data_IF_885981147337
#
_entry.id   IF_885981147337
#
_cell.length_a   1.000
_cell.length_b   1.000
_cell.length_c   1.000
_cell.angle_alpha   90.00
_cell.angle_beta   90.00
_cell.angle_gamma   90.00
#
_symmetry.space_group_name_H-M   'P 1'
#
loop_
_entity.id
_entity.type
_entity.pdbx_description
1 polymer ?
#
# COMPACT_ATOMS: atom_id res chain seq x y z
N UNK A 1 3.76 -22.85 9.41
CA UNK A 1 4.23 -21.58 8.58
C UNK A 1 4.47 -20.25 9.62
N UNK A 2 5.91 -19.45 9.28
CA UNK A 2 6.29 -18.50 10.64
C UNK A 2 4.85 -17.42 10.85
N UNK A 3 4.98 -16.93 11.69
CA UNK A 3 4.03 -15.59 11.34
C UNK A 3 5.18 -14.59 11.63
N UNK A 4 4.57 -13.41 10.85
CA UNK A 4 5.94 -12.31 11.03
C UNK A 4 5.22 -11.02 10.98
N UNK A 5 5.12 -9.84 12.64
CA UNK A 5 4.27 -8.46 12.15
C UNK A 5 5.05 -7.84 11.90
N UNK A 6 4.08 -6.83 11.53
CA UNK A 6 4.73 -5.55 10.71
C UNK A 6 5.46 -4.82 11.72
N UNK A 7 6.84 -4.59 11.46
CA UNK A 7 7.80 -3.66 12.27
C UNK A 7 7.23 -2.06 11.98
N UNK A 8 7.08 -2.11 10.93
CA UNK A 8 6.20 -0.49 10.71
C UNK A 8 5.44 -0.30 10.06
N UNK A 9 4.57 0.73 10.18
CA UNK A 9 3.14 0.86 9.09
C UNK A 9 3.76 2.26 9.21
N UNK A 10 2.52 2.68 7.64
CA UNK A 10 2.76 4.21 7.66
C UNK A 10 2.11 4.69 6.23
N UNK A 11 1.71 5.32 5.80
CA UNK A 11 0.61 5.63 4.81
C UNK A 11 1.49 7.26 4.42
N UNK A 12 1.10 7.63 2.84
CA UNK A 12 1.11 8.83 2.30
C UNK A 12 -0.20 9.25 1.56
N UNK A 13 -0.27 10.42 1.49
CA UNK A 13 -1.29 11.28 0.96
C UNK A 13 -0.82 11.40 -0.18
N UNK A 14 -1.39 11.30 -1.87
CA UNK A 14 -1.37 12.32 -2.56
C UNK A 14 -2.69 13.02 -3.06
N UNK A 15 -2.26 14.65 -3.67
CA UNK A 15 -3.01 15.37 -3.23
C UNK A 15 -2.63 15.67 -4.90
N UNK A 16 -3.95 15.78 -5.83
CA UNK A 16 -3.58 16.21 -7.25
C UNK A 16 -4.35 17.92 -7.57
N UNK A 17 -4.80 18.06 -6.57
CA UNK A 17 -6.36 19.24 -6.65
C UNK A 17 -7.17 18.39 -7.83
N UNK A 18 -7.48 19.71 -9.06
CA UNK A 18 -8.50 19.20 -9.73
C UNK A 18 -8.05 18.22 -10.37
N UNK A 19 -6.64 18.00 -10.63
CA UNK A 19 -5.88 16.78 -11.68
C UNK A 19 -5.90 15.24 -10.93
N UNK A 20 -6.69 14.19 -11.33
CA UNK A 20 -6.43 12.83 -10.87
C UNK A 20 -5.37 12.51 -11.41
N UNK A 21 -4.46 12.65 -12.36
CA UNK A 21 -3.50 12.21 -12.69
C UNK A 21 -2.50 12.87 -11.68
N UNK A 22 -2.15 14.01 -11.60
CA UNK A 22 -1.48 14.54 -10.30
C UNK A 22 -1.66 14.10 -9.06
N UNK A 23 -2.77 13.56 -8.75
CA UNK A 23 -2.67 12.91 -7.42
C UNK A 23 -2.50 11.23 -7.52
N UNK A 24 -2.01 11.18 -8.45
CA UNK A 24 -1.47 9.70 -8.73
C UNK A 24 0.12 9.59 -8.59
N UNK A 25 0.84 10.77 -9.33
CA UNK A 25 2.53 10.90 -9.91
C UNK A 25 2.93 11.79 -9.33
N UNK A 26 2.40 12.66 -8.49
CA UNK A 26 3.30 13.86 -7.92
C UNK A 26 3.65 13.70 -6.37
N UNK A 27 4.60 13.91 -5.78
CA UNK A 27 5.02 13.68 -4.66
C UNK A 27 3.65 13.68 -3.51
N UNK A 28 4.10 12.82 -2.63
CA UNK A 28 2.89 13.28 -1.42
C UNK A 28 2.75 14.34 -0.65
N UNK A 29 1.51 14.43 -0.14
CA UNK A 29 1.39 15.85 1.00
C UNK A 29 1.32 15.75 1.74
N UNK A 30 1.42 14.53 2.36
CA UNK A 30 1.10 14.52 4.00
C UNK A 30 1.32 13.05 4.13
N UNK A 31 2.19 12.63 5.04
CA UNK A 31 2.96 11.52 5.66
C UNK A 31 2.58 11.19 7.15
N UNK A 32 2.18 9.79 7.42
CA UNK A 32 1.93 9.18 8.49
C UNK A 32 3.08 8.18 8.91
N UNK A 33 3.87 8.27 9.36
CA UNK A 33 4.35 6.93 10.38
C UNK A 33 4.54 6.51 11.69
N UNK A 34 4.15 5.33 11.68
CA UNK A 34 4.38 4.38 13.10
C UNK A 34 5.42 3.39 13.11
N UNK A 35 6.40 3.77 14.30
CA UNK A 35 7.56 2.67 14.57
C UNK A 35 7.49 1.62 15.12
N UNK A 36 5.61 1.21 15.22
CA UNK A 36 5.38 0.06 16.40
C UNK A 36 4.70 -1.16 15.23
N UNK A 37 4.22 -0.75 13.90
CA UNK A 37 3.63 -1.56 13.12
C UNK A 37 2.00 -0.96 13.22
N UNK A 38 1.27 -0.67 14.16
CA UNK A 38 0.28 -0.12 14.76
C UNK A 38 -0.40 0.91 14.40
N UNK A 39 -0.46 1.02 12.90
CA UNK A 39 -1.44 2.65 12.42
C UNK A 39 -2.85 1.99 12.00
N UNK A 40 -3.70 2.83 12.08
CA UNK A 40 -4.96 3.43 10.95
C UNK A 40 -4.71 3.76 9.51
N UNK A 41 -4.05 3.06 8.85
CA UNK A 41 -3.36 3.56 6.78
C UNK A 41 -5.39 2.98 6.15
N UNK A 42 -4.72 4.57 5.58
CA UNK A 42 -6.38 4.56 4.86
C UNK A 42 -5.47 4.10 3.50
N UNK A 43 -6.66 3.12 3.08
CA UNK A 43 -6.06 2.87 1.35
C UNK A 43 -7.53 3.52 0.81
N UNK A 44 -7.33 4.56 0.13
CA UNK A 44 -8.69 5.58 -0.68
C UNK A 44 -7.99 5.71 -1.73
N UNK A 45 -9.21 5.90 -2.33
CA UNK A 45 -9.32 7.04 -3.52
C UNK A 45 -10.52 7.33 -3.87
N UNK A 46 -10.18 8.78 -3.61
CA UNK A 46 -11.60 9.80 -3.47
C UNK A 46 -11.68 11.05 -4.05
N UNK A 47 -12.58 11.83 -4.29
CA UNK A 47 -12.89 12.66 -5.28
C UNK A 47 -13.84 13.84 -4.41
N UNK A 48 -13.36 14.82 -3.90
CA UNK A 48 -14.19 15.58 -2.98
C UNK A 48 -14.51 16.75 -3.36
N UNK A 49 -15.74 16.91 -4.24
CA UNK A 49 -16.29 17.83 -4.54
C UNK A 49 -16.61 19.30 -3.61
N UNK A 50 -16.41 20.64 -4.41
CA UNK A 50 -16.30 21.94 -3.61
C UNK A 50 -16.43 22.92 -4.65
N UNK A 51 -17.15 23.94 -3.68
CA UNK A 51 -17.52 25.20 -4.56
C UNK A 51 -16.48 25.69 -5.48
N UNK A 52 -15.52 25.29 -5.87
CA UNK A 52 -14.52 25.85 -7.11
C UNK A 52 -13.99 24.86 -7.86
N UNK A 53 -14.41 23.48 -7.51
CA UNK A 53 -14.19 22.64 -8.48
C UNK A 53 -13.69 21.27 -7.34
N UNK A 54 -13.36 20.09 -7.64
CA UNK A 54 -13.10 19.20 -6.61
C UNK A 54 -11.50 18.73 -6.33
N UNK A 55 -11.10 18.22 -5.49
CA UNK A 55 -10.21 17.70 -5.59
C UNK A 55 -10.06 15.95 -5.21
N UNK A 56 -9.48 15.18 -5.80
CA UNK A 56 -8.34 14.15 -6.20
C UNK A 56 -7.35 13.85 -5.22
N UNK A 57 -7.64 12.76 -4.20
CA UNK A 57 -6.97 12.32 -3.12
C UNK A 57 -6.64 10.90 -3.44
N UNK A 58 -4.93 10.29 -3.41
CA UNK A 58 -4.69 8.90 -3.14
C UNK A 58 -4.31 8.93 -1.78
N UNK A 59 -4.76 7.56 -1.38
CA UNK A 59 -3.88 7.21 -0.35
C UNK A 59 -3.08 5.84 -0.25
N UNK A 60 -1.60 6.00 -0.14
CA UNK A 60 -1.03 4.46 -0.05
C UNK A 60 -0.62 4.10 1.04
N UNK A 61 -0.82 3.35 1.25
CA UNK A 61 -0.43 2.39 2.93
C UNK A 61 0.93 1.63 2.35
N UNK A 62 2.13 1.67 3.46
CA UNK A 62 3.58 1.23 3.02
C UNK A 62 3.26 -0.13 4.41
N UNK A 63 4.15 -0.88 4.11
CA UNK A 63 4.43 -1.65 5.69
C UNK A 63 5.98 -2.55 5.28
N UNK A 64 6.63 -2.16 6.50
CA UNK A 64 7.83 -3.16 6.25
C UNK A 64 7.54 -4.35 7.29
N UNK A 65 8.51 -5.46 7.04
CA UNK A 65 8.36 -6.19 7.46
C UNK A 65 9.88 -6.67 7.92
N UNK A 66 10.62 -7.44 8.53
CA UNK A 66 11.76 -7.69 9.08
C UNK A 66 11.64 -8.92 8.61
N UNK A 67 12.50 -9.57 7.30
CA UNK A 67 12.41 -11.00 7.00
C UNK A 67 13.59 -11.70 7.38
N UNK A 68 14.60 -11.12 8.18
CA UNK A 68 15.80 -11.82 7.72
C UNK A 68 15.88 -13.26 8.94
N UNK A 69 14.67 -13.45 9.75
CA UNK A 69 14.22 -14.44 9.48
C UNK A 69 14.15 -15.83 9.20
N UNK A 70 13.64 -15.03 7.96
CA UNK A 70 13.25 -16.25 7.44
C UNK A 70 14.47 -17.18 6.24
N UNK A 71 14.44 -18.54 6.84
CA UNK A 71 15.48 -19.30 6.01
C UNK A 71 14.65 -20.15 4.93
N UNK A 72 15.68 -20.59 3.90
CA UNK A 72 14.86 -21.20 2.47
C UNK A 72 13.63 -20.38 1.88
N UNK A 73 13.13 -20.86 0.80
CA UNK A 73 12.87 -20.97 -0.43
C UNK A 73 10.83 -20.76 0.46
N UNK A 74 10.41 -19.32 0.21
CA UNK A 74 8.79 -19.08 0.09
C UNK A 74 8.15 -19.89 -0.64
N UNK A 75 7.09 -20.88 -0.75
CA UNK A 75 6.46 -21.16 -1.87
C UNK A 75 5.23 -21.04 -1.28
N UNK A 76 4.76 -20.14 -0.10
CA UNK A 76 3.26 -19.74 -0.14
C UNK A 76 3.20 -18.54 0.92
N UNK A 77 2.79 -17.83 0.94
CA UNK A 77 2.73 -16.11 2.32
C UNK A 77 1.24 -15.65 1.90
N UNK A 78 0.53 -14.92 3.12
CA UNK A 78 -0.89 -14.97 3.38
C UNK A 78 -0.57 -12.65 3.84
N UNK A 79 -0.45 -11.84 3.32
CA UNK A 79 -0.50 -10.67 3.92
C UNK A 79 -2.24 -10.70 4.52
N UNK A 80 -2.06 -10.11 5.62
CA UNK A 80 -2.96 -10.28 6.94
C UNK A 80 -3.40 -8.60 7.33
N UNK A 81 -4.37 -8.27 6.93
CA UNK A 81 -5.27 -6.36 7.56
C UNK A 81 -6.02 -6.97 8.52
N UNK A 82 -5.94 -6.23 9.37
CA UNK A 82 -7.40 -6.10 10.03
C UNK A 82 -8.21 -4.42 9.77
N UNK A 83 -8.69 -4.69 8.69
CA UNK A 83 -10.04 -3.64 8.98
C UNK A 83 -10.71 -3.10 9.91
N UNK A 84 -10.67 -1.67 10.34
CA UNK A 84 -11.33 -0.93 10.71
C UNK A 84 -12.80 -0.07 10.62
N UNK A 85 -12.42 0.02 9.06
CA UNK A 85 -14.26 0.65 8.83
C UNK A 85 -14.71 -0.23 7.62
N UNK A 86 -15.96 0.52 7.62
CA UNK A 86 -16.94 -0.13 6.22
C UNK A 86 -16.77 0.08 5.27
N UNK A 87 -15.78 0.88 4.18
CA UNK A 87 -15.65 1.09 3.81
C UNK A 87 -15.09 0.34 2.19
N UNK A 88 -16.44 -0.54 1.60
CA UNK A 88 -16.06 -0.98 0.47
C UNK A 88 -14.85 -0.52 -0.36
N UNK A 89 -13.48 -1.41 -0.55
CA UNK A 89 -12.68 -0.87 -1.14
C UNK A 89 -11.95 -2.52 -1.76
N UNK A 90 -11.70 -2.46 -2.85
CA UNK A 90 -10.46 -3.44 -3.71
C UNK A 90 -9.34 -2.56 -3.55
N UNK A 91 -8.42 -3.72 -3.13
CA UNK A 91 -6.70 -3.49 -3.39
C UNK A 91 -6.40 -4.08 -3.84
N UNK A 92 -4.87 -3.61 -4.48
CA UNK A 92 -3.69 -4.84 -4.53
C UNK A 92 -2.40 -4.04 -3.29
N UNK A 93 -1.60 -5.51 -3.48
CA UNK A 93 -0.04 -5.39 -3.08
C UNK A 93 0.43 -5.55 -3.86
N UNK A 94 1.61 -4.61 -3.81
CA UNK A 94 2.64 -4.36 -4.94
C UNK A 94 3.73 -4.10 -3.95
N UNK A 95 5.36 -4.30 -4.63
CA UNK A 95 6.66 -3.92 -4.00
C UNK A 95 6.72 -2.33 -3.78
N UNK A 96 6.86 -2.31 -2.23
CA UNK A 96 7.43 -1.30 -1.60
C UNK A 96 8.64 -0.38 -2.00
N UNK A 97 9.29 -1.01 -2.72
CA UNK A 97 10.76 -0.67 -2.93
C UNK A 97 11.34 0.42 -1.69
N UNK A 98 12.02 0.73 -1.83
CA UNK A 98 12.67 1.72 -1.41
C UNK A 98 11.85 2.76 0.43
N UNK A 99 10.73 2.78 0.07
CA UNK A 99 10.02 3.24 1.21
C UNK A 99 10.25 2.70 2.49
N UNK A 100 10.50 3.95 3.46
CA UNK A 100 11.67 3.54 4.73
C UNK A 100 12.84 3.08 4.79
N UNK A 101 13.24 3.45 3.02
CA UNK A 101 14.82 3.19 3.01
C UNK A 101 15.26 1.86 2.54
N UNK A 102 13.75 1.58 2.22
CA UNK A 102 14.34 0.08 2.09
C UNK A 102 14.38 -1.31 3.14
N UNK A 103 15.22 -0.33 4.16
CA UNK A 103 15.85 -1.30 5.31
C UNK A 103 14.99 -1.40 6.76
N UNK A 104 14.10 -0.37 6.62
CA UNK A 104 13.14 -0.24 7.70
C UNK A 104 13.79 1.07 8.88
N UNK A 105 14.99 1.96 8.73
CA UNK A 105 15.89 2.30 9.09
C UNK A 105 15.59 4.01 9.03
N UNK A 106 14.99 4.62 8.03
CA UNK A 106 14.33 5.43 7.48
C UNK A 106 12.91 5.87 7.79
N UNK A 107 12.14 7.21 8.36
CA UNK A 107 11.09 7.10 8.76
C UNK A 107 10.32 7.27 7.07
N UNK A 108 9.25 7.21 6.49
CA UNK A 108 8.37 7.13 5.95
C UNK A 108 8.19 8.92 5.28
N UNK A 109 8.50 9.12 4.21
CA UNK A 109 8.49 10.45 3.72
C UNK A 109 7.89 10.43 2.63
N UNK A 110 7.64 12.39 2.06
CA UNK A 110 6.13 12.54 0.74
C UNK A 110 6.61 12.20 -0.16
N UNK A 111 8.17 12.11 -0.58
CA UNK A 111 9.01 11.44 -1.83
C UNK A 111 8.87 9.74 -1.95
N UNK A 112 8.66 8.79 -0.68
CA UNK A 112 8.26 7.40 -1.13
C UNK A 112 7.25 7.56 -1.34
N UNK A 113 6.57 8.06 -1.74
CA UNK A 113 4.57 8.08 -2.68
C UNK A 113 4.82 7.33 -4.09
N UNK A 114 5.81 7.57 -4.43
CA UNK A 114 6.11 7.09 -6.01
C UNK A 114 6.98 5.68 -5.77
N UNK A 115 7.13 5.58 -4.57
CA UNK A 115 8.27 4.10 -4.64
C UNK A 115 6.97 2.74 -5.09
N UNK A 116 5.90 2.86 -4.92
CA UNK A 116 5.09 1.71 -5.42
C UNK A 116 4.87 1.95 -7.32
N UNK A 117 5.81 1.15 -7.91
CA UNK A 117 5.88 1.25 -8.93
C UNK A 117 5.20 1.22 -9.65
N UNK A 118 3.80 1.75 -10.44
CA UNK A 118 2.55 1.51 -11.33
C UNK A 118 2.89 1.27 -12.47
N UNK A 119 3.99 1.68 -13.21
CA UNK A 119 4.62 1.39 -14.59
C UNK A 119 4.81 -0.05 -15.01
N UNK A 120 4.73 -0.67 -14.07
CA UNK A 120 4.73 -2.29 -14.17
C UNK A 120 4.04 -3.59 -13.62
N UNK A 121 3.38 -4.01 -14.09
CA UNK A 121 2.09 -4.97 -13.47
C UNK A 121 2.84 -6.17 -13.05
N UNK A 122 4.27 -6.21 -13.53
CA UNK A 122 5.49 -7.71 -12.98
C UNK A 122 5.93 -7.38 -11.49
N UNK A 123 5.72 -6.11 -10.55
CA UNK A 123 5.70 -5.92 -9.12
C UNK A 123 4.84 -5.92 -8.44
N UNK A 124 3.51 -6.49 -8.85
CA UNK A 124 2.59 -6.76 -8.01
C UNK A 124 2.74 -8.00 -7.19
N UNK A 125 2.23 -7.73 -6.20
CA UNK A 125 2.28 -9.09 -5.15
C UNK A 125 1.45 -9.73 -4.87
N UNK A 126 0.58 -9.43 -5.30
CA UNK A 126 -0.98 -9.90 -5.73
C UNK A 126 -2.06 -9.92 -6.23
N UNK A 127 -2.59 -10.43 -6.94
CA UNK A 127 -4.20 -10.15 -7.24
C UNK A 127 -4.40 -9.10 -7.17
N UNK A 128 -5.97 -8.48 -7.34
CA UNK A 128 -7.01 -7.55 -6.91
C UNK A 128 -7.49 -8.70 -5.59
N UNK A 129 -7.44 -7.96 -4.64
CA UNK A 129 -8.48 -8.69 -3.57
C UNK A 129 -9.54 -7.85 -3.42
N UNK A 130 -10.75 -8.61 -3.44
CA UNK A 130 -12.10 -8.26 -3.07
C UNK A 130 -12.81 -9.18 -2.70
N UNK A 131 -14.22 -9.11 -2.04
CA UNK A 131 -14.61 -8.07 -1.51
C UNK A 131 -13.32 -7.41 -0.09
N UNK A 132 -13.28 -6.15 0.33
CA UNK A 132 -13.00 -6.04 1.58
C UNK A 132 -14.08 -5.75 2.70
N UNK A 133 -13.34 -6.52 3.79
CA UNK A 133 -14.55 -6.66 4.82
C UNK A 133 -13.80 -5.93 5.91
N UNK A 134 -14.89 -5.27 6.07
CA UNK A 134 -15.04 -4.60 7.53
C UNK A 134 -14.75 -5.29 8.90
N UNK A 135 -14.35 -4.51 9.95
CA UNK A 135 -13.41 -4.95 11.14
C UNK A 135 -13.34 -6.53 11.21
N UNK A 136 -12.67 -7.23 10.18
CA UNK A 136 -11.94 -8.25 10.39
C UNK A 136 -10.88 -8.62 9.54
N UNK A 137 -10.11 -9.47 9.91
CA UNK A 137 -8.74 -9.96 9.24
C UNK A 137 -9.26 -10.45 7.74
N UNK A 138 -8.44 -9.02 6.88
CA UNK A 138 -8.72 -9.23 5.17
C UNK A 138 -7.42 -10.27 4.74
N UNK A 139 -7.59 -11.48 4.35
CA UNK A 139 -6.27 -12.69 4.15
C UNK A 139 -5.89 -12.65 2.95
N UNK A 140 -4.67 -11.41 1.99
CA UNK A 140 -4.58 -11.48 0.99
C UNK A 140 -3.75 -12.23 0.74
N UNK A 141 -3.93 -13.38 -0.41
CA UNK A 141 -3.13 -14.40 -1.00
C UNK A 141 -1.85 -13.64 -1.97
N UNK A 142 -0.17 -13.88 -1.56
CA UNK A 142 1.00 -13.26 -2.20
C UNK A 142 1.13 -14.40 -3.31
N UNK A 143 1.85 -13.91 -4.25
CA UNK A 143 2.17 -14.63 -5.68
C UNK A 143 3.59 -14.53 -5.45
N UNK A 144 3.94 -15.36 -6.82
CA UNK A 144 5.59 -15.72 -6.57
C UNK A 144 6.64 -14.53 -6.55
N UNK A 145 5.89 -13.74 -7.09
CA UNK A 145 7.11 -12.15 -7.31
C UNK A 145 7.25 -11.82 -5.51
N UNK A 146 6.04 -11.81 -4.87
CA UNK A 146 6.49 -11.61 -3.40
C UNK A 146 7.16 -12.90 -2.49
N UNK A 147 6.77 -13.78 -2.81
CA UNK A 147 7.99 -15.14 -2.44
C UNK A 147 9.45 -15.00 -2.45
N UNK A 148 9.75 -14.34 -3.91
CA UNK A 148 10.88 -14.25 -4.32
C UNK A 148 11.40 -13.13 -3.40
N UNK A 149 11.20 -12.20 -3.22
CA UNK A 149 11.20 -10.87 -2.07
C UNK A 149 11.38 -11.36 -0.96
N UNK A 150 10.47 -12.12 -0.35
CA UNK A 150 10.61 -12.65 0.98
C UNK A 150 11.88 -13.77 1.11
N UNK A 151 11.96 -14.65 -0.05
CA UNK A 151 12.90 -15.57 0.01
C UNK A 151 14.34 -15.23 0.08
N UNK A 152 14.87 -13.80 -0.70
CA UNK A 152 15.82 -13.26 -1.15
C UNK A 152 16.25 -11.66 -0.09
N UNK A 153 15.59 -11.11 0.73
CA UNK A 153 15.78 -10.44 1.21
C UNK A 153 15.45 -10.26 2.84
N UNK A 154 16.27 -9.62 3.31
CA UNK A 154 16.27 -9.78 4.57
C UNK A 154 15.76 -8.83 5.51
N UNK A 155 14.28 -7.46 4.52
CA UNK A 155 13.52 -6.45 4.92
C UNK A 155 12.69 -6.41 2.99
N UNK A 156 11.53 -6.39 3.69
CA UNK A 156 10.66 -6.58 2.41
C UNK A 156 9.74 -5.58 2.77
N UNK A 157 9.03 -4.49 1.76
CA UNK A 157 8.48 -3.40 2.10
C UNK A 157 7.05 -3.82 1.09
N UNK A 158 6.14 -3.75 1.72
CA UNK A 158 4.86 -3.95 0.66
C UNK A 158 4.03 -2.59 0.25
N UNK A 159 3.44 -2.15 -0.66
CA UNK A 159 2.70 -0.97 -0.57
C UNK A 159 1.01 -1.31 -1.01
N UNK A 160 -0.07 -1.06 -0.53
CA UNK A 160 -1.10 -1.14 -0.34
C UNK A 160 -2.20 0.05 -1.18
N UNK A 161 -2.68 -0.42 -2.36
CA UNK A 161 -3.35 0.84 -2.65
C UNK A 161 -4.92 0.12 -3.15
N UNK A 162 -5.76 1.19 -3.37
CA UNK A 162 -6.43 0.84 -4.19
C UNK A 162 -6.39 0.39 -5.91
N UNK A 163 -7.59 -1.13 -6.24
CA UNK A 163 -6.86 -1.24 -7.25
C UNK A 163 -7.94 -0.39 -8.29
N UNK A 164 -9.07 -0.33 -8.24
CA UNK A 164 -9.71 0.46 -9.39
C UNK A 164 -9.40 1.52 -9.91
N UNK A 165 -9.29 2.57 -8.69
CA UNK A 165 -8.85 3.91 -8.90
C UNK A 165 -7.67 4.16 -9.03
N UNK A 166 -6.50 4.03 -8.55
CA UNK A 166 -4.89 3.91 -7.80
C UNK A 166 -4.51 3.56 -9.35
N UNK A 167 -4.56 1.95 -9.12
CA UNK A 167 -3.79 1.12 -9.44
C UNK A 167 -4.40 0.91 -11.15
N UNK A 168 -5.25 1.07 -11.10
CA UNK A 168 -5.96 0.84 -12.84
C UNK A 168 -6.04 2.39 -13.43
N UNK A 169 -6.08 3.38 -12.60
CA UNK A 169 -6.04 4.59 -13.36
C UNK A 169 -7.55 4.86 -13.66
N UNK A 170 -8.25 4.68 -12.91
CA UNK A 170 -9.86 4.60 -13.07
C UNK A 170 -10.12 5.94 -12.08
N UNK A 171 -10.70 7.35 -12.36
CA UNK A 171 -10.77 8.23 -12.17
C UNK A 171 -12.06 8.36 -10.95
N UNK A 172 -11.73 8.40 -9.40
CA UNK A 172 -13.03 8.05 -9.09
C UNK A 172 -14.10 9.36 -9.51
N UNK A 173 -15.76 8.85 -9.59
CA UNK A 173 -16.79 9.74 -9.41
C UNK A 173 -16.92 10.19 -8.05
N UNK A 174 -17.77 11.74 -8.06
CA UNK A 174 -17.81 12.10 -6.62
C UNK A 174 -18.52 10.95 -5.84
N UNK A 175 -18.46 10.88 -4.29
CA UNK A 175 -19.27 10.36 -3.32
C UNK A 175 -19.98 11.38 -2.66
#
# INVERSE_FOLDING_TARGET
MPTINASRVGYIQGTGGSSFANSRTDNGSAVFDSPTGNVLSPIQSFFSSGRGGGTYRQNRTYIYFDTSGITGTVTSATLKITSYTTVTSDVIVLNGNNAFGGDGNTALNVDDFDEVNMAGISEAFSSQFTPWVSQTVNNISLNSNAFSALSSNNDTVMGVMNYTHDYQNSAPTSS
#
